data_IF_500609037551
#
_entry.id   IF_500609037551
#
_cell.length_a   1.000
_cell.length_b   1.000
_cell.length_c   1.000
_cell.angle_alpha   90.00
_cell.angle_beta   90.00
_cell.angle_gamma   90.00
#
_symmetry.space_group_name_H-M   'P 1'
#
loop_
_entity.id
_entity.type
_entity.pdbx_description
1 polymer ?
#
# COMPACT_ATOMS: atom_id res chain seq x y z
N UNK A 1 -24.60 0.06 -72.06
CA UNK A 1 -24.35 -1.50 -71.56
C UNK A 1 -25.13 -1.25 -70.43
N UNK A 2 -26.33 -1.42 -69.98
CA UNK A 2 -27.16 -2.60 -68.96
C UNK A 2 -27.16 -1.77 -67.81
N UNK A 3 -27.50 -0.60 -67.43
CA UNK A 3 -28.96 -0.78 -66.89
C UNK A 3 -29.57 -1.95 -66.16
N UNK A 4 -30.37 -1.59 -64.64
CA UNK A 4 -31.56 -1.52 -63.63
C UNK A 4 -31.41 -1.43 -62.19
N UNK A 5 -31.69 -0.66 -62.15
CA UNK A 5 -32.23 -0.54 -60.53
C UNK A 5 -33.65 -1.74 -59.85
N UNK A 6 -33.85 -1.97 -58.91
CA UNK A 6 -35.44 -1.96 -58.39
C UNK A 6 -34.86 -2.05 -57.18
N UNK A 7 -35.81 -0.88 -56.11
CA UNK A 7 -36.29 -1.05 -55.08
C UNK A 7 -38.11 -1.57 -55.40
N UNK A 8 -38.49 -1.86 -54.61
CA UNK A 8 -40.09 -2.13 -53.90
C UNK A 8 -40.26 -3.05 -52.58
N UNK A 9 -41.27 -3.13 -51.85
CA UNK A 9 -41.93 -2.16 -51.29
C UNK A 9 -42.98 -2.85 -50.65
N UNK A 10 -43.10 -2.95 -49.24
CA UNK A 10 -44.38 -3.05 -48.34
C UNK A 10 -45.36 -4.15 -48.38
N UNK A 11 -45.56 -4.85 -47.47
CA UNK A 11 -46.84 -4.93 -46.44
C UNK A 11 -47.38 -6.57 -46.79
N UNK A 12 -48.56 -6.59 -45.96
CA UNK A 12 -48.48 -7.23 -44.47
C UNK A 12 -48.91 -8.66 -44.09
N UNK A 13 -48.84 -9.47 -43.18
CA UNK A 13 -49.63 -10.42 -42.81
C UNK A 13 -49.97 -10.14 -41.20
N UNK A 14 -50.80 -10.24 -41.19
CA UNK A 14 -51.38 -9.81 -39.86
C UNK A 14 -52.59 -11.54 -39.33
N UNK A 15 -51.84 -12.14 -38.80
CA UNK A 15 -52.88 -13.07 -38.06
C UNK A 15 -52.71 -12.75 -36.57
N UNK A 16 -53.73 -12.77 -36.15
CA UNK A 16 -54.29 -11.84 -34.74
C UNK A 16 -54.26 -13.76 -33.93
N UNK A 17 -53.94 -13.65 -32.77
CA UNK A 17 -54.39 -14.17 -31.92
C UNK A 17 -54.06 -13.35 -30.41
N UNK A 18 -55.27 -13.09 -29.61
CA UNK A 18 -55.35 -12.48 -28.45
C UNK A 18 -55.59 -13.27 -27.38
N UNK A 19 -55.02 -12.87 -26.19
CA UNK A 19 -55.04 -13.34 -24.62
C UNK A 19 -54.10 -15.06 -24.38
N UNK A 20 -53.36 -14.80 -23.62
CA UNK A 20 -54.00 -15.49 -22.01
C UNK A 20 -52.74 -14.41 -21.37
N UNK A 21 -52.99 -14.44 -19.87
CA UNK A 21 -52.65 -13.93 -18.69
C UNK A 21 -51.53 -14.40 -17.67
N UNK A 22 -50.67 -13.52 -17.85
CA UNK A 22 -49.61 -13.79 -16.64
C UNK A 22 -48.30 -13.97 -17.27
N UNK A 23 -47.63 -12.31 -16.82
CA UNK A 23 -46.28 -12.12 -17.21
C UNK A 23 -46.08 -11.39 -15.99
N UNK A 24 -45.08 -11.98 -14.79
CA UNK A 24 -44.85 -11.69 -14.13
C UNK A 24 -43.85 -9.94 -13.57
N UNK A 25 -44.21 -9.22 -13.47
CA UNK A 25 -43.32 -8.39 -13.62
C UNK A 25 -42.15 -8.35 -12.85
N UNK A 26 -41.04 -8.63 -13.70
CA UNK A 26 -39.52 -8.57 -13.04
C UNK A 26 -38.88 -7.35 -13.49
N UNK A 27 -39.03 -6.14 -13.20
CA UNK A 27 -37.76 -4.94 -13.20
C UNK A 27 -36.37 -5.51 -12.92
N UNK A 28 -36.15 -5.39 -14.04
CA UNK A 28 -34.25 -5.47 -14.46
C UNK A 28 -33.60 -4.59 -13.72
N UNK A 29 -33.26 -4.24 -12.66
CA UNK A 29 -32.15 -4.01 -12.41
C UNK A 29 -30.88 -4.01 -13.26
N UNK A 30 -30.30 -3.02 -13.69
CA UNK A 30 -29.30 -2.94 -14.10
C UNK A 30 -28.28 -2.15 -13.11
N UNK A 31 -27.78 -3.25 -12.47
CA UNK A 31 -26.99 -2.84 -11.61
C UNK A 31 -25.68 -3.72 -12.46
N UNK A 32 -24.96 -2.50 -12.64
CA UNK A 32 -23.39 -3.15 -13.40
C UNK A 32 -22.09 -3.56 -12.03
N UNK A 33 -22.29 -4.16 -12.37
CA UNK A 33 -21.52 -4.64 -10.78
C UNK A 33 -20.03 -5.15 -11.81
N UNK A 34 -19.80 -3.57 -11.24
CA UNK A 34 -17.93 -3.68 -12.32
C UNK A 34 -17.30 -3.45 -11.38
N UNK A 35 -15.78 -4.28 -10.67
CA UNK A 35 -15.13 -4.47 -10.16
C UNK A 35 -15.13 -4.03 -8.57
N UNK A 36 -15.74 -5.02 -7.55
CA UNK A 36 -15.32 -4.80 -6.37
C UNK A 36 -14.60 -5.82 -6.06
N UNK A 37 -14.69 -6.90 -6.93
CA UNK A 37 -13.79 -8.51 -6.50
C UNK A 37 -12.23 -8.18 -7.17
N UNK A 38 -11.64 -7.69 -7.64
CA UNK A 38 -10.31 -7.06 -7.93
C UNK A 38 -9.18 -7.25 -6.52
N UNK A 39 -10.12 -5.65 -5.66
CA UNK A 39 -9.69 -5.12 -4.91
C UNK A 39 -9.47 -6.14 -3.54
N UNK A 40 -10.68 -6.87 -3.38
CA UNK A 40 -10.39 -7.94 -2.22
C UNK A 40 -9.60 -8.78 -2.47
N UNK A 41 -9.16 -9.12 -3.41
CA UNK A 41 -8.53 -10.59 -4.06
C UNK A 41 -7.12 -10.26 -3.32
N UNK A 42 -6.54 -8.77 -4.15
CA UNK A 42 -5.14 -8.45 -3.91
C UNK A 42 -4.65 -7.89 -2.69
N UNK A 43 -6.06 -7.72 -1.86
CA UNK A 43 -5.74 -7.56 -0.09
C UNK A 43 -5.18 -8.86 0.81
N UNK A 44 -6.08 -9.70 -0.06
CA UNK A 44 -5.57 -10.96 0.65
C UNK A 44 -4.63 -11.52 0.35
N UNK A 45 -4.44 -11.78 -0.68
CA UNK A 45 -3.21 -12.33 -1.11
C UNK A 45 -1.71 -11.44 -0.72
N UNK A 46 -1.67 -10.00 -0.53
CA UNK A 46 -0.78 -9.13 -0.02
C UNK A 46 -0.66 -9.61 1.53
N UNK A 47 -1.74 -10.03 2.47
CA UNK A 47 -1.65 -10.60 3.31
C UNK A 47 -1.31 -11.46 4.01
N UNK A 48 -1.23 -12.38 3.03
CA UNK A 48 -0.84 -13.79 2.81
C UNK A 48 0.58 -13.73 2.69
N UNK A 49 1.36 -12.71 1.77
CA UNK A 49 2.76 -12.87 1.67
C UNK A 49 3.54 -11.91 2.81
N UNK A 50 2.99 -11.02 3.28
CA UNK A 50 3.17 -10.64 4.77
C UNK A 50 3.63 -11.65 5.90
N UNK A 51 2.30 -12.47 5.79
CA UNK A 51 2.04 -14.07 6.50
C UNK A 51 3.88 -14.54 6.27
N UNK A 52 3.55 -15.10 4.68
CA UNK A 52 4.96 -15.96 4.90
C UNK A 52 6.16 -15.38 4.79
N UNK A 53 6.44 -13.87 4.75
CA UNK A 53 7.33 -13.19 5.04
C UNK A 53 7.99 -13.38 6.96
N UNK A 54 6.72 -13.13 7.07
CA UNK A 54 6.79 -13.02 9.02
C UNK A 54 7.02 -14.77 8.99
N UNK A 55 6.54 -15.40 8.92
CA UNK A 55 7.10 -16.80 9.20
C UNK A 55 8.48 -17.04 8.79
N UNK A 56 9.04 -16.90 7.88
CA UNK A 56 10.58 -17.07 7.70
C UNK A 56 11.62 -15.87 8.31
N UNK A 57 10.78 -15.03 9.14
CA UNK A 57 11.85 -13.66 10.02
C UNK A 57 11.50 -14.91 11.33
N UNK A 58 10.08 -15.02 11.67
CA UNK A 58 10.30 -15.91 12.69
C UNK A 58 11.40 -17.17 12.68
N UNK A 59 11.15 -17.67 11.68
CA UNK A 59 12.19 -19.15 11.78
C UNK A 59 13.55 -18.72 12.01
N UNK A 60 14.09 -17.42 11.06
CA UNK A 60 15.15 -17.24 11.31
C UNK A 60 15.76 -16.80 12.48
N UNK A 61 14.38 -15.73 13.22
CA UNK A 61 15.16 -15.06 14.79
C UNK A 61 15.32 -16.87 15.80
N UNK A 62 14.67 -17.86 15.49
CA UNK A 62 14.45 -19.15 16.35
C UNK A 62 15.62 -19.62 16.28
N UNK A 63 15.87 -19.61 14.59
CA UNK A 63 17.70 -20.21 14.73
C UNK A 63 18.76 -18.89 14.83
N UNK A 64 18.98 -17.71 15.82
CA UNK A 64 19.68 -16.67 16.34
C UNK A 64 19.99 -15.80 15.15
N UNK A 65 19.36 -16.19 14.07
CA UNK A 65 19.89 -15.00 12.37
C UNK A 65 18.77 -13.62 12.74
N UNK A 66 18.82 -12.86 14.25
CA UNK A 66 17.64 -11.84 14.13
C UNK A 66 18.29 -10.64 13.67
N UNK A 67 19.44 -10.59 13.59
CA UNK A 67 20.07 -9.07 12.81
C UNK A 67 20.07 -9.48 11.35
N UNK A 68 20.67 -10.78 10.64
CA UNK A 68 20.26 -11.04 9.38
C UNK A 68 19.08 -10.70 8.79
N UNK A 69 17.58 -11.27 9.72
CA UNK A 69 16.80 -11.36 8.98
C UNK A 69 16.01 -9.97 8.91
N UNK A 70 16.68 -9.07 10.72
CA UNK A 70 16.23 -7.62 10.53
C UNK A 70 17.02 -6.68 9.15
N UNK A 71 18.29 -6.99 9.11
CA UNK A 71 18.82 -6.04 7.78
C UNK A 71 18.29 -6.48 6.35
N UNK A 72 17.84 -8.06 6.35
CA UNK A 72 17.66 -8.50 4.82
C UNK A 72 16.04 -7.30 4.45
N UNK A 73 14.93 -7.56 5.29
CA UNK A 73 13.61 -6.92 4.95
C UNK A 73 14.39 -5.24 4.57
N UNK A 74 14.94 -4.40 5.96
CA UNK A 74 15.39 -3.23 6.05
C UNK A 74 16.02 -2.99 4.89
N UNK A 75 17.38 -3.75 4.24
CA UNK A 75 17.88 -3.38 2.89
C UNK A 75 16.90 -3.22 2.04
N UNK A 76 15.84 -4.02 1.36
CA UNK A 76 14.52 -4.15 0.65
C UNK A 76 13.90 -2.89 0.48
N UNK A 77 13.67 -3.14 1.85
CA UNK A 77 12.87 -1.36 2.04
C UNK A 77 13.40 -0.05 1.64
N UNK A 78 15.10 0.18 2.01
CA UNK A 78 15.55 1.33 1.41
C UNK A 78 15.77 1.05 0.04
N UNK A 79 16.34 0.26 -0.43
CA UNK A 79 16.21 -0.02 -2.37
C UNK A 79 15.32 0.07 -2.86
N UNK A 80 14.02 -0.37 -2.31
CA UNK A 80 12.85 -0.15 -2.97
C UNK A 80 12.80 1.63 -2.70
N UNK A 81 12.38 2.19 -1.77
CA UNK A 81 12.28 3.30 -1.32
C UNK A 81 13.60 4.67 -2.54
N UNK A 82 14.66 4.05 -3.01
CA UNK A 82 15.44 4.83 -3.21
C UNK A 82 15.46 4.59 -4.86
N UNK A 83 14.98 3.77 -5.34
CA UNK A 83 14.09 3.47 -6.97
C UNK A 83 13.00 4.12 -6.87
N UNK A 84 11.96 4.25 -5.91
CA UNK A 84 10.58 5.18 -5.74
C UNK A 84 11.43 6.81 -5.93
N UNK A 85 12.61 7.38 -5.24
CA UNK A 85 12.95 8.52 -5.58
C UNK A 85 13.55 8.93 -6.51
N UNK A 86 14.26 8.17 -7.37
CA UNK A 86 14.75 8.03 -8.57
C UNK A 86 13.72 8.16 -9.55
N UNK A 87 12.60 7.31 -9.57
CA UNK A 87 11.65 7.34 -10.58
C UNK A 87 10.39 8.36 -10.43
N UNK A 88 10.40 9.14 -9.28
CA UNK A 88 9.44 10.36 -9.36
C UNK A 88 10.23 11.84 -8.98
N UNK A 89 11.57 11.78 -9.23
CA UNK A 89 12.35 13.04 -8.98
C UNK A 89 13.98 12.97 -10.22
N UNK A 90 14.01 11.54 -11.19
CA UNK A 90 14.58 12.05 -12.10
C UNK A 90 14.82 12.62 -13.38
N UNK A 91 13.97 13.12 -13.41
CA UNK A 91 13.78 14.37 -14.68
C UNK A 91 12.86 15.04 -14.57
N UNK A 92 11.91 15.26 -13.94
CA UNK A 92 11.47 16.42 -13.17
C UNK A 92 11.63 17.47 -12.24
N UNK A 93 12.36 18.53 -12.05
CA UNK A 93 12.48 19.50 -11.15
C UNK A 93 11.37 20.43 -10.56
N UNK A 94 10.76 20.55 -11.94
CA UNK A 94 9.56 21.80 -11.81
C UNK A 94 8.10 21.51 -10.57
N UNK A 95 8.52 20.53 -10.46
CA UNK A 95 6.98 19.59 -9.86
C UNK A 95 7.43 19.71 -8.11
N UNK A 96 6.71 19.30 -7.00
CA UNK A 96 6.95 19.30 -5.77
C UNK A 96 6.55 17.51 -5.46
N UNK A 97 7.84 17.20 -5.77
CA UNK A 97 7.76 15.55 -5.13
C UNK A 97 7.88 14.92 -3.74
N UNK A 98 8.26 15.79 -3.07
CA UNK A 98 8.10 15.42 -1.23
C UNK A 98 6.73 15.11 -1.05
N UNK A 99 5.78 15.50 -1.24
CA UNK A 99 4.58 15.19 -0.51
C UNK A 99 4.48 13.64 -1.45
N UNK A 100 4.74 13.58 -2.92
CA UNK A 100 4.45 11.79 -3.56
C UNK A 100 5.13 10.91 -2.72
N UNK A 101 6.96 11.41 -2.68
CA UNK A 101 7.39 10.57 -1.81
C UNK A 101 6.68 10.17 -0.26
N UNK A 102 6.68 10.81 0.53
CA UNK A 102 5.60 10.96 2.08
C UNK A 102 4.80 10.23 2.09
N UNK A 103 3.39 10.36 0.89
CA UNK A 103 2.46 9.56 1.07
C UNK A 103 2.84 8.15 1.05
N UNK A 104 3.82 7.98 -0.26
CA UNK A 104 4.26 6.62 -0.43
C UNK A 104 4.77 5.86 0.63
N UNK A 105 5.67 6.54 1.32
CA UNK A 105 6.56 6.05 2.84
C UNK A 105 5.27 5.44 3.65
N UNK A 106 3.84 6.61 3.95
CA UNK A 106 3.23 6.16 4.61
C UNK A 106 2.19 4.89 3.87
N UNK A 107 1.97 4.78 2.98
CA UNK A 107 1.03 3.62 2.29
C UNK A 107 1.62 2.25 1.94
N UNK A 108 2.88 2.21 1.95
CA UNK A 108 3.70 0.85 1.26
C UNK A 108 4.98 0.33 2.36
N UNK A 109 5.86 1.15 2.82
CA UNK A 109 6.84 0.72 3.72
C UNK A 109 6.36 0.39 5.23
N UNK A 110 5.45 1.39 5.50
CA UNK A 110 5.07 1.70 6.87
C UNK A 110 3.50 0.70 7.22
N UNK A 111 3.30 0.38 6.50
CA UNK A 111 2.11 -0.62 6.06
C UNK A 111 2.20 -2.29 6.41
N UNK A 112 3.77 -2.24 5.25
CA UNK A 112 4.23 -3.64 5.25
C UNK A 112 5.00 -3.95 6.88
N UNK A 113 5.65 -2.84 7.29
CA UNK A 113 6.58 -3.00 8.71
C UNK A 113 5.18 -2.90 9.98
N UNK A 114 4.35 -2.44 9.82
CA UNK A 114 2.70 -2.40 10.81
C UNK A 114 2.49 -3.96 10.34
N UNK A 115 2.14 -4.32 9.49
CA UNK A 115 1.65 -5.92 8.96
C UNK A 115 2.87 -6.91 9.57
N UNK A 116 4.14 -6.53 9.43
CA UNK A 116 5.03 -7.44 9.69
C UNK A 116 5.29 -7.74 11.15
N UNK A 117 5.36 -6.22 11.82
CA UNK A 117 5.44 -6.36 13.53
C UNK A 117 4.07 -7.01 14.29
N UNK A 118 3.08 -6.85 13.70
CA UNK A 118 1.86 -7.61 14.16
C UNK A 118 1.51 -8.96 13.83
N UNK A 119 2.27 -9.60 12.88
CA UNK A 119 2.40 -11.18 12.64
C UNK A 119 3.77 -11.16 13.88
N UNK A 120 4.53 -10.58 14.04
CA UNK A 120 5.61 -11.08 14.77
C UNK A 120 5.12 -11.02 16.43
N UNK A 121 4.15 -10.76 16.87
CA UNK A 121 3.53 -10.37 18.35
C UNK A 121 4.46 -9.14 18.64
N UNK A 122 4.78 -8.32 18.05
CA UNK A 122 6.04 -7.17 18.93
C UNK A 122 4.83 -5.89 18.91
N UNK A 123 3.52 -6.34 19.79
CA UNK A 123 3.42 -5.43 20.60
C UNK A 123 4.00 -5.45 21.46
N UNK A 124 5.56 -4.38 22.09
CA UNK A 124 6.13 -4.27 22.77
C UNK A 124 5.21 -4.74 24.36
N UNK A 125 5.20 -5.41 25.14
CA UNK A 125 4.48 -5.80 26.01
C UNK A 125 6.10 -6.12 26.70
N UNK A 126 6.49 -5.34 27.86
CA UNK A 126 7.58 -5.77 28.40
C UNK A 126 7.28 -6.87 29.43
N UNK A 127 7.28 -8.22 29.12
CA UNK A 127 7.20 -9.26 30.13
C UNK A 127 8.25 -9.19 30.14
N UNK A 128 8.67 -8.35 31.02
CA UNK A 128 10.10 -8.26 31.98
C UNK A 128 9.81 -9.65 33.32
N UNK A 129 10.26 -11.11 32.63
CA UNK A 129 10.11 -12.19 33.50
C UNK A 129 10.92 -11.94 34.44
N UNK A 130 10.77 -10.85 35.79
CA UNK A 130 12.09 -10.60 36.74
C UNK A 130 11.96 -10.61 38.19
N UNK A 131 11.44 -11.85 38.67
CA UNK A 131 12.15 -12.44 39.99
C UNK A 131 13.00 -11.91 40.55
N UNK A 132 12.99 -10.37 40.52
CA UNK A 132 13.78 -9.60 41.58
C UNK A 132 13.78 -8.68 42.02
N UNK A 133 13.15 -8.83 43.22
CA UNK A 133 13.22 -7.81 44.50
C UNK A 133 13.63 -6.59 43.88
N UNK A 134 12.11 -5.13 43.55
CA UNK A 134 12.25 -4.35 42.77
C UNK A 134 12.64 -3.34 44.58
N UNK A 135 13.69 -1.87 43.64
CA UNK A 135 13.92 -1.07 45.06
C UNK A 135 13.00 0.49 44.87
N UNK A 136 12.55 0.57 46.34
CA UNK A 136 11.19 1.81 46.51
C UNK A 136 11.73 2.79 46.01
N UNK A 137 13.23 3.48 45.57
CA UNK A 137 13.37 4.49 45.21
C UNK A 137 13.43 4.80 43.33
N UNK A 138 13.26 3.71 42.90
CA UNK A 138 12.95 3.97 41.24
C UNK A 138 11.85 4.41 40.90
N UNK A 139 11.80 5.31 40.04
CA UNK A 139 10.65 5.87 39.30
C UNK A 139 9.46 5.05 38.69
N UNK A 140 8.50 4.91 38.97
CA UNK A 140 7.71 3.55 38.71
C UNK A 140 7.27 3.91 36.74
N UNK A 141 7.60 3.37 35.74
CA UNK A 141 6.93 3.56 34.76
C UNK A 141 5.64 3.73 34.56
N UNK A 142 4.65 4.58 34.42
CA UNK A 142 3.48 4.83 34.56
C UNK A 142 2.55 3.93 33.98
N UNK A 143 1.38 3.07 34.45
CA UNK A 143 0.64 2.43 34.23
C UNK A 143 -0.24 2.44 33.16
N UNK A 144 0.26 1.48 32.27
CA UNK A 144 -0.75 0.85 30.98
C UNK A 144 -2.63 1.23 31.18
N UNK A 145 -1.83 2.24 30.24
CA UNK A 145 -3.72 2.42 29.63
C UNK A 145 -4.09 1.70 28.61
N UNK A 146 -4.97 0.49 28.27
CA UNK A 146 -5.06 0.07 27.18
C UNK A 146 -6.15 0.76 26.50
N UNK A 147 -5.83 1.45 25.47
CA UNK A 147 -6.71 2.32 24.58
C UNK A 147 -6.63 3.42 23.97
N UNK A 148 -5.42 3.52 23.40
CA UNK A 148 -4.99 4.69 22.44
C UNK A 148 -4.22 4.03 21.40
N UNK A 149 -3.92 4.24 20.26
CA UNK A 149 -3.89 3.76 19.16
C UNK A 149 -2.25 4.62 18.72
N UNK A 150 -1.77 4.96 20.05
CA UNK A 150 -0.12 5.43 19.67
C UNK A 150 0.76 4.36 18.91
N UNK A 151 1.10 4.70 17.80
CA UNK A 151 2.08 4.16 17.24
C UNK A 151 3.42 3.22 17.71
N UNK A 152 3.27 2.02 17.66
CA UNK A 152 4.81 1.34 17.94
C UNK A 152 5.83 2.17 17.91
N UNK A 153 6.62 2.45 19.14
CA UNK A 153 8.03 3.33 19.26
C UNK A 153 8.61 2.86 17.91
N UNK A 154 9.08 1.91 18.08
CA UNK A 154 9.73 1.20 16.67
C UNK A 154 8.91 1.75 14.75
N UNK A 155 7.59 1.77 14.99
CA UNK A 155 7.09 2.31 13.35
C UNK A 155 7.24 4.27 13.61
N UNK A 156 7.43 4.42 14.39
CA UNK A 156 7.78 6.12 14.41
C UNK A 156 9.23 6.07 13.90
N UNK A 157 10.25 5.72 14.77
CA UNK A 157 11.37 5.33 14.78
C UNK A 157 11.98 4.90 13.06
N UNK A 158 11.29 3.87 12.30
CA UNK A 158 11.21 3.68 10.96
C UNK A 158 10.64 5.17 10.37
N UNK A 159 9.44 5.48 10.03
CA UNK A 159 9.22 6.29 9.49
C UNK A 159 10.32 7.47 9.35
N UNK A 160 10.96 8.18 10.56
CA UNK A 160 11.68 8.99 11.00
C UNK A 160 13.14 8.89 9.38
N UNK A 161 13.71 7.23 10.21
CA UNK A 161 14.31 6.44 9.11
C UNK A 161 14.48 6.81 7.73
N UNK A 162 13.21 6.59 7.24
CA UNK A 162 12.97 6.46 5.51
C UNK A 162 12.57 8.08 5.52
N UNK A 163 12.12 8.62 6.05
CA UNK A 163 12.07 10.10 5.71
C UNK A 163 13.71 10.69 5.61
N UNK A 164 14.53 10.74 6.78
CA UNK A 164 15.83 11.35 6.59
C UNK A 164 16.13 10.42 5.07
N UNK A 165 16.17 9.07 4.91
CA UNK A 165 16.65 8.49 3.99
C UNK A 165 16.95 9.25 2.57
N UNK A 166 15.09 9.78 2.35
CA UNK A 166 14.47 9.87 1.46
C UNK A 166 14.99 11.29 0.91
N UNK A 167 15.39 11.93 2.17
CA UNK A 167 15.90 13.80 1.61
C UNK A 167 17.42 13.42 1.24
N UNK A 168 17.89 12.49 2.07
CA UNK A 168 19.52 12.21 1.57
C UNK A 168 19.81 11.88 0.21
N UNK A 169 18.89 10.90 -0.03
CA UNK A 169 19.04 10.74 -1.66
C UNK A 169 18.08 11.80 -2.51
N UNK A 170 17.35 12.60 -2.24
CA UNK A 170 16.60 13.86 -2.90
C UNK A 170 17.48 14.94 -2.95
N UNK A 171 18.16 15.20 -2.13
CA UNK A 171 18.92 16.09 -1.89
C UNK A 171 20.83 15.59 -3.07
N UNK A 172 21.04 14.63 -3.07
CA UNK A 172 22.05 14.01 -4.25
C UNK A 172 21.67 14.04 -5.50
N UNK A 173 20.35 13.68 -5.63
CA UNK A 173 20.15 14.48 -7.36
C UNK A 173 19.87 15.43 -7.10
N UNK A 174 18.99 16.20 -6.35
CA UNK A 174 19.50 17.70 -7.00
C UNK A 174 20.54 18.69 -6.66
N UNK A 175 21.59 17.98 -6.07
CA UNK A 175 23.12 18.27 -6.42
C UNK A 175 23.94 17.90 -7.71
N UNK A 176 23.49 17.17 -7.89
CA UNK A 176 23.80 16.40 -9.26
C UNK A 176 23.57 17.05 -10.64
N UNK A 177 22.13 17.45 -10.40
CA UNK A 177 21.12 18.33 -11.70
C UNK A 177 21.19 19.71 -11.28
N UNK A 178 22.18 20.55 -9.87
CA UNK A 178 21.73 21.76 -10.00
C UNK A 178 21.95 22.95 -10.75
N UNK A 179 22.50 22.97 -11.57
CA UNK A 179 23.29 23.79 -13.06
C UNK A 179 22.16 23.62 -13.80
N UNK A 180 21.49 22.22 -14.51
CA UNK A 180 20.48 22.17 -14.82
C UNK A 180 19.25 23.03 -14.00
N UNK A 181 18.79 22.61 -13.20
CA UNK A 181 17.80 23.33 -12.84
C UNK A 181 17.83 24.94 -12.47
N UNK A 182 19.37 25.66 -11.85
CA UNK A 182 19.73 27.00 -12.20
C UNK A 182 19.25 27.39 -13.78
N UNK A 183 19.66 26.96 -15.03
CA UNK A 183 19.73 26.97 -15.83
C UNK A 183 18.37 27.29 -16.68
N UNK A 184 17.47 27.14 -15.92
CA UNK A 184 16.13 26.77 -16.71
C UNK A 184 15.19 27.70 -15.69
N UNK A 185 15.62 28.36 -14.63
CA UNK A 185 14.85 29.26 -13.12
C UNK A 185 14.14 30.50 -14.27
N UNK A 186 13.04 31.10 -14.50
CA UNK A 186 11.95 31.15 -13.20
C UNK A 186 11.05 30.39 -12.88
N UNK A 187 11.28 29.36 -13.65
CA UNK A 187 9.98 27.78 -13.70
C UNK A 187 9.79 27.14 -13.02
#
# INVERSE_FOLDING_TARGET
MVDVEFTDDVSPNKDGMDLDEKGKVCNKDGEMDVDECYSDRRFSENSRLVKNIGKVVLDLKSLGFTSMADDAYASAIFLLLKAKVYNVAGDDFRSSVLQSIQSWIQAVPLQFLHALLVYLGDSVSYESTSSGLKSPLAPQPSSFCPGIDTPSEGLVRWKLRLEYFAYETLQDLRIAKLFEIIVDYPE
#
